data_IF_245145000781
#
_entry.id   IF_245145000781
#
_cell.length_a   1.000
_cell.length_b   1.000
_cell.length_c   1.000
_cell.angle_alpha   90.00
_cell.angle_beta   90.00
_cell.angle_gamma   90.00
#
_symmetry.space_group_name_H-M   'P 1'
#
loop_
_entity.id
_entity.type
_entity.pdbx_description
1 polymer ?
#
# COMPACT_ATOMS: atom_id res chain seq x y z
N UNK A 1 8.22 29.62 -16.36
CA UNK A 1 9.51 30.60 -15.88
C UNK A 1 10.92 29.47 -16.43
N UNK A 2 10.75 28.06 -16.46
CA UNK A 2 11.30 26.79 -16.63
C UNK A 2 12.17 27.09 -18.16
N UNK A 3 10.95 27.13 -19.05
CA UNK A 3 11.06 27.32 -20.70
C UNK A 3 11.76 28.47 -21.28
N UNK A 4 11.81 29.81 -20.23
CA UNK A 4 12.66 30.86 -20.47
C UNK A 4 14.16 30.58 -19.88
N UNK A 5 14.45 29.29 -19.27
CA UNK A 5 15.90 29.06 -18.96
C UNK A 5 16.95 28.07 -19.58
N UNK A 6 16.13 28.04 -20.78
CA UNK A 6 16.65 26.75 -21.81
C UNK A 6 17.01 25.13 -20.71
N UNK A 7 16.05 24.89 -19.95
CA UNK A 7 16.26 23.92 -18.99
C UNK A 7 15.98 22.75 -20.54
N UNK A 8 16.91 21.58 -20.05
CA UNK A 8 16.94 20.38 -21.01
C UNK A 8 15.30 19.85 -20.30
N UNK A 9 14.56 18.83 -20.96
CA UNK A 9 13.31 18.12 -21.24
C UNK A 9 13.98 16.97 -19.50
N UNK A 10 15.01 17.09 -19.44
CA UNK A 10 15.78 16.19 -18.06
C UNK A 10 16.02 16.75 -17.07
N UNK A 11 15.84 17.95 -16.57
CA UNK A 11 15.90 19.09 -15.55
C UNK A 11 14.45 19.09 -15.47
N UNK A 12 13.11 19.64 -16.45
CA UNK A 12 12.14 19.61 -16.29
C UNK A 12 11.42 18.68 -15.39
N UNK A 13 11.73 17.64 -15.75
CA UNK A 13 11.17 15.99 -15.33
C UNK A 13 11.94 15.74 -14.16
N UNK A 14 13.22 15.96 -13.60
CA UNK A 14 13.46 15.65 -12.55
C UNK A 14 13.31 16.62 -11.65
N UNK A 15 13.33 17.87 -11.96
CA UNK A 15 13.08 19.12 -10.34
C UNK A 15 11.71 19.49 -10.33
N UNK A 16 10.75 19.62 -11.41
CA UNK A 16 9.52 19.77 -11.54
C UNK A 16 8.22 18.83 -11.52
N UNK A 17 8.45 17.96 -12.40
CA UNK A 17 7.37 17.12 -12.38
C UNK A 17 7.34 15.96 -11.43
N UNK A 18 8.53 14.88 -11.23
CA UNK A 18 8.55 14.33 -10.27
C UNK A 18 8.25 15.01 -9.12
N UNK A 19 8.78 15.71 -8.64
CA UNK A 19 8.44 16.36 -7.27
C UNK A 19 6.77 16.60 -7.47
N UNK A 20 6.23 17.38 -8.16
CA UNK A 20 4.65 17.36 -7.96
C UNK A 20 4.23 16.31 -8.13
N UNK A 21 4.40 15.04 -8.93
CA UNK A 21 3.77 13.92 -8.89
C UNK A 21 3.78 13.04 -7.44
N UNK A 22 5.09 13.09 -7.17
CA UNK A 22 5.26 12.17 -5.63
C UNK A 22 3.71 12.23 -4.80
N UNK A 23 3.03 13.33 -4.07
CA UNK A 23 1.73 13.02 -3.60
C UNK A 23 0.61 12.13 -4.29
N UNK A 24 0.46 12.51 -5.86
CA UNK A 24 0.09 11.22 -6.67
C UNK A 24 0.30 10.23 -6.37
N UNK A 25 1.62 9.71 -6.60
CA UNK A 25 2.16 8.06 -6.37
C UNK A 25 1.80 7.55 -4.85
N UNK A 26 1.84 8.48 -3.96
CA UNK A 26 1.76 8.11 -2.42
C UNK A 26 -0.38 8.07 -2.70
N UNK A 27 -0.80 8.57 -3.34
CA UNK A 27 -2.19 8.39 -2.98
C UNK A 27 -2.73 7.05 -4.32
N UNK A 28 -1.94 6.86 -5.24
CA UNK A 28 -1.94 5.75 -5.83
C UNK A 28 -1.68 3.97 -4.98
N UNK A 29 -0.34 4.45 -4.12
CA UNK A 29 0.19 3.68 -3.32
C UNK A 29 -0.30 2.71 -2.23
N UNK A 30 -1.63 3.30 -1.62
CA UNK A 30 -2.67 3.25 -0.37
C UNK A 30 -2.92 2.45 -0.98
N UNK A 31 -4.42 2.79 -2.16
CA UNK A 31 -4.82 1.82 -2.86
C UNK A 31 -4.56 0.42 -3.59
N UNK A 32 -3.38 0.71 -3.75
CA UNK A 32 -2.43 -0.67 -4.59
C UNK A 32 -1.99 -1.49 -3.50
N UNK A 33 -1.54 -0.92 -2.55
CA UNK A 33 -1.47 -2.05 -1.62
C UNK A 33 -2.50 -2.69 -0.50
N UNK A 34 -3.28 -2.44 -0.58
CA UNK A 34 -4.72 -2.74 -0.37
C UNK A 34 -4.94 -3.97 -0.86
N UNK A 35 -5.25 -3.96 -2.28
CA UNK A 35 -5.43 -4.65 -3.26
C UNK A 35 -4.24 -5.88 -3.43
N UNK A 36 -2.99 -5.55 -3.07
CA UNK A 36 -2.06 -6.11 -3.69
C UNK A 36 -2.28 -7.15 -2.33
N UNK A 37 -2.47 -7.24 -0.75
CA UNK A 37 -2.80 -7.91 0.25
C UNK A 37 -3.93 -9.00 0.09
N UNK A 38 -4.96 -8.22 -0.47
CA UNK A 38 -6.09 -9.27 -0.93
C UNK A 38 -5.88 -10.18 -1.94
N UNK A 39 -4.59 -9.70 -3.33
CA UNK A 39 -4.25 -10.72 -4.07
C UNK A 39 -3.42 -11.61 -3.19
N UNK A 40 -2.48 -11.57 -2.35
CA UNK A 40 -2.02 -12.64 -1.49
C UNK A 40 -2.45 -13.26 -0.62
N UNK A 41 -3.53 -12.93 -0.22
CA UNK A 41 -4.44 -13.77 0.62
C UNK A 41 -5.06 -14.59 -0.53
N UNK A 42 -5.74 -14.29 -1.43
CA UNK A 42 -6.27 -15.15 -2.56
C UNK A 42 -5.57 -16.28 -3.60
N UNK A 43 -4.17 -15.49 -3.04
CA UNK A 43 -2.66 -16.31 -4.44
C UNK A 43 -2.00 -17.65 -3.08
N UNK A 44 -2.76 -17.26 -1.74
CA UNK A 44 -2.05 -18.23 -1.03
C UNK A 44 -2.84 -19.57 -1.10
N UNK A 45 -4.13 -19.38 -1.48
CA UNK A 45 -5.53 -20.62 -1.76
C UNK A 45 -5.00 -21.74 -2.87
N UNK A 46 -4.21 -21.78 -4.22
CA UNK A 46 -4.02 -22.67 -4.59
C UNK A 46 -2.46 -23.44 -4.65
N UNK A 47 -1.45 -22.72 -3.26
CA UNK A 47 -0.20 -22.94 -3.15
C UNK A 47 -0.51 -24.31 -2.21
N UNK A 48 -1.24 -24.35 -1.18
CA UNK A 48 -1.76 -26.04 -0.57
C UNK A 48 -1.09 -25.22 1.32
N UNK A 49 -1.05 -24.07 0.83
CA UNK A 49 0.06 -23.40 2.47
C UNK A 49 -0.87 -23.60 3.45
N UNK A 50 0.00 -24.79 4.59
CA UNK A 50 -1.08 -24.81 5.83
C UNK A 50 -0.54 -23.54 6.64
N UNK A 51 0.00 -22.26 6.23
CA UNK A 51 0.20 -21.33 7.40
C UNK A 51 0.31 -20.00 6.63
N UNK A 52 -0.81 -19.85 6.38
CA UNK A 52 -1.40 -18.24 5.54
C UNK A 52 -2.78 -18.02 6.13
N UNK A 53 -2.32 -16.59 6.15
CA UNK A 53 -3.89 -15.96 6.76
C UNK A 53 -5.62 -16.26 5.85
N UNK A 54 -5.26 -16.35 4.61
CA UNK A 54 -6.78 -17.46 4.11
C UNK A 54 -6.57 -19.10 4.13
N UNK A 55 -5.46 -19.17 4.16
CA UNK A 55 -5.88 -21.00 4.72
C UNK A 55 -5.87 -21.30 6.22
N UNK A 56 -5.63 -20.43 6.95
CA UNK A 56 -6.54 -20.35 7.85
C UNK A 56 -7.60 -20.23 8.28
N UNK A 57 -8.39 -19.16 7.32
CA UNK A 57 -9.62 -18.85 7.08
C UNK A 57 -10.60 -19.90 6.26
N UNK A 58 -9.98 -20.70 5.08
CA UNK A 58 -10.30 -21.85 4.35
C UNK A 58 -10.50 -22.82 5.42
N UNK A 59 -9.15 -23.56 5.82
CA UNK A 59 -9.41 -24.60 7.25
C UNK A 59 -10.29 -24.04 8.09
N UNK A 60 -10.80 -22.85 8.48
CA UNK A 60 -11.46 -22.46 9.88
C UNK A 60 -12.82 -22.65 9.44
N UNK A 61 -12.99 -22.47 7.86
CA UNK A 61 -14.74 -22.90 7.34
C UNK A 61 -14.97 -24.34 6.91
N UNK A 62 -13.56 -25.18 6.87
CA UNK A 62 -14.10 -26.32 6.87
C UNK A 62 -14.16 -27.13 8.32
N UNK A 63 -13.72 -26.69 9.20
CA UNK A 63 -14.09 -27.28 10.52
C UNK A 63 -14.83 -26.92 11.83
N UNK A 64 -15.66 -25.76 10.85
CA UNK A 64 -16.28 -24.74 11.63
C UNK A 64 -15.79 -24.50 12.65
N UNK A 65 -14.74 -23.47 12.83
CA UNK A 65 -13.94 -22.98 13.84
C UNK A 65 -14.18 -21.79 13.63
N UNK A 66 -15.17 -20.99 14.72
CA UNK A 66 -15.80 -20.03 14.22
C UNK A 66 -14.97 -18.44 14.86
N UNK A 67 -14.24 -18.99 15.51
CA UNK A 67 -13.25 -18.21 16.45
C UNK A 67 -11.93 -18.42 15.34
N UNK A 68 -11.65 -18.95 14.74
CA UNK A 68 -10.20 -19.03 13.57
C UNK A 68 -10.42 -18.28 13.06
N UNK A 69 -11.64 -18.48 12.44
CA UNK A 69 -12.09 -17.86 10.85
C UNK A 69 -12.29 -16.02 11.63
N UNK A 70 -12.83 -15.69 12.33
CA UNK A 70 -12.63 -14.52 13.40
C UNK A 70 -11.45 -13.63 13.53
N UNK A 71 -10.62 -14.48 13.98
CA UNK A 71 -9.20 -14.32 14.32
C UNK A 71 -8.24 -13.94 13.51
N UNK A 72 -8.56 -14.81 12.31
CA UNK A 72 -7.85 -14.30 10.82
C UNK A 72 -8.29 -12.87 10.41
N UNK A 73 -9.46 -12.72 10.15
CA UNK A 73 -10.61 -11.88 9.66
C UNK A 73 -10.33 -10.17 10.53
N UNK A 74 -9.80 -10.27 11.87
CA UNK A 74 -9.37 -9.46 12.54
C UNK A 74 -7.86 -8.90 12.42
N UNK A 75 -6.48 -9.98 12.03
CA UNK A 75 -5.38 -9.95 12.10
C UNK A 75 -5.27 -9.44 10.68
N UNK A 76 -5.85 -10.17 9.54
CA UNK A 76 -6.45 -9.39 8.08
C UNK A 76 -5.99 -7.99 8.15
N UNK A 77 -7.61 -7.37 8.88
CA UNK A 77 -7.79 -6.20 9.26
C UNK A 77 -7.13 -5.44 9.39
N UNK A 78 -6.44 -5.51 10.57
CA UNK A 78 -5.08 -4.84 11.15
C UNK A 78 -3.74 -5.17 10.40
N UNK A 79 -3.76 -5.98 9.66
CA UNK A 79 -2.51 -5.76 9.26
C UNK A 79 -2.56 -4.88 7.35
N UNK A 80 -3.70 -4.98 6.99
CA UNK A 80 -4.01 -3.96 5.87
C UNK A 80 -4.16 -2.47 6.61
N UNK A 81 -4.92 -1.99 7.65
CA UNK A 81 -5.11 -1.07 8.27
C UNK A 81 -3.28 -0.70 8.62
N UNK A 82 -2.55 -1.17 9.06
CA UNK A 82 -1.36 -1.12 9.56
C UNK A 82 -0.23 -0.86 8.05
N UNK A 83 -0.84 -1.40 7.22
CA UNK A 83 0.45 -1.17 5.92
C UNK A 83 -0.14 -0.21 4.89
N UNK A 84 -1.42 0.26 4.91
CA UNK A 84 -1.98 1.35 4.49
C UNK A 84 -1.54 3.20 5.45
N UNK A 85 -1.53 2.28 6.69
CA UNK A 85 -1.15 3.22 7.64
C UNK A 85 0.82 3.96 7.94
N UNK A 86 1.32 2.71 7.10
CA UNK A 86 2.68 2.58 7.20
C UNK A 86 3.01 3.84 5.78
N UNK A 87 2.37 3.43 4.53
CA UNK A 87 2.47 4.53 3.19
C UNK A 87 2.00 5.52 3.81
N UNK A 88 0.62 5.98 4.20
CA UNK A 88 0.52 7.26 4.89
C UNK A 88 1.93 7.57 5.52
N UNK A 89 2.58 7.36 6.16
CA UNK A 89 3.43 7.73 7.34
C UNK A 89 4.60 8.15 6.21
N UNK A 90 4.61 7.31 5.41
CA UNK A 90 6.15 7.61 4.68
C UNK A 90 5.84 8.43 3.72
N UNK A 91 4.34 8.91 3.25
CA UNK A 91 3.97 9.98 2.63
C UNK A 91 4.14 11.72 3.02
N UNK A 92 3.80 11.34 4.93
CA UNK A 92 3.98 12.26 5.72
C UNK A 92 5.04 12.93 5.41
N UNK A 93 6.19 12.16 5.45
CA UNK A 93 7.77 12.11 6.06
C UNK A 93 8.70 12.81 4.65
N UNK A 94 7.70 12.38 3.20
CA UNK A 94 8.32 12.62 1.97
C UNK A 94 7.90 13.54 1.64
N UNK A 95 6.58 14.40 2.10
CA UNK A 95 6.22 15.64 1.44
C UNK A 95 6.47 16.32 2.57
N UNK A 96 6.99 16.36 4.11
CA UNK A 96 7.88 16.65 5.10
C UNK A 96 9.00 17.35 4.64
N UNK A 97 9.53 16.29 4.17
CA UNK A 97 11.49 16.85 3.67
C UNK A 97 11.41 17.81 2.00
N UNK A 98 10.30 17.47 1.79
CA UNK A 98 10.29 18.09 0.04
C UNK A 98 9.42 20.04 0.51
N UNK A 99 9.23 19.96 1.31
CA UNK A 99 8.95 21.54 2.02
C UNK A 99 6.84 21.72 1.60
N UNK A 100 6.38 20.43 1.16
CA UNK A 100 5.12 20.55 0.25
C UNK A 100 3.47 20.43 1.28
N UNK A 101 4.35 20.54 2.65
CA UNK A 101 3.01 20.24 3.78
C UNK A 101 2.23 20.76 2.97
N UNK A 102 0.74 20.65 3.52
CA UNK A 102 -0.72 21.02 3.37
C UNK A 102 -1.09 21.72 4.61
N UNK A 103 -1.00 23.16 4.60
CA UNK A 103 -1.82 23.64 5.93
C UNK A 103 -2.95 22.94 6.72
#
# INVERSE_FOLDING_TARGET
LMRTYNASAWDSLWKLRLPSSIPYLFASMKVAVAISLVGAIVGELPTGAVAGLGARLLSGSYYGQTVQIWSALVVASLLAAGLVALVGFANRIVLKRMGMMPA
#
